data_IF_190092232293
#
_entry.id   IF_190092232293
#
_cell.length_a   1.000
_cell.length_b   1.000
_cell.length_c   1.000
_cell.angle_alpha   90.00
_cell.angle_beta   90.00
_cell.angle_gamma   90.00
#
_symmetry.space_group_name_H-M   'P 1'
#
loop_
_entity.id
_entity.type
_entity.pdbx_description
1 polymer ?
#
# COMPACT_ATOMS: atom_id res chain seq x y z
N UNK A 1 7.08 30.00 -19.02
CA UNK A 1 7.85 28.97 -19.32
C UNK A 1 7.99 28.03 -17.70
N UNK A 2 7.01 27.66 -16.80
CA UNK A 2 7.26 26.59 -16.21
C UNK A 2 6.74 25.38 -15.98
N UNK A 3 5.36 25.44 -16.94
CA UNK A 3 4.62 23.84 -16.67
C UNK A 3 5.29 22.18 -16.99
N UNK A 4 6.71 22.30 -17.52
CA UNK A 4 6.95 20.90 -17.87
C UNK A 4 7.13 20.41 -16.93
N UNK A 5 7.71 20.39 -15.52
CA UNK A 5 8.04 20.08 -14.40
C UNK A 5 7.43 19.18 -13.71
N UNK A 6 6.27 19.74 -13.24
CA UNK A 6 5.00 19.70 -12.66
C UNK A 6 4.35 18.87 -12.83
N UNK A 7 4.21 18.88 -13.82
CA UNK A 7 3.17 17.91 -15.33
C UNK A 7 3.63 16.50 -14.88
N UNK A 8 4.83 16.39 -15.39
CA UNK A 8 5.51 15.14 -14.93
C UNK A 8 5.72 14.35 -13.66
N UNK A 9 5.46 15.08 -12.63
CA UNK A 9 5.31 14.51 -11.32
C UNK A 9 4.10 14.08 -10.89
N UNK A 10 3.14 15.15 -11.42
CA UNK A 10 1.50 14.95 -11.48
C UNK A 10 0.91 13.34 -11.96
N UNK A 11 1.23 13.24 -13.25
CA UNK A 11 1.10 12.25 -14.04
C UNK A 11 1.71 10.88 -13.43
N UNK A 12 2.86 11.03 -12.86
CA UNK A 12 3.80 10.23 -11.79
C UNK A 12 2.76 9.27 -11.01
N UNK A 13 2.31 10.47 -10.61
CA UNK A 13 1.36 10.02 -8.88
C UNK A 13 0.43 9.99 -9.16
N UNK A 14 -0.39 10.08 -10.63
CA UNK A 14 -2.07 9.57 -10.88
C UNK A 14 -2.07 8.48 -11.16
N UNK A 15 -0.75 7.84 -11.98
CA UNK A 15 -0.42 6.25 -12.84
C UNK A 15 0.11 5.32 -11.73
N UNK A 16 0.69 6.31 -10.02
CA UNK A 16 1.23 5.19 -9.12
C UNK A 16 -0.54 5.01 -7.95
N UNK A 17 -1.40 5.76 -8.02
CA UNK A 17 -3.18 5.95 -7.72
C UNK A 17 -3.53 5.00 -8.48
N UNK A 18 -3.31 5.16 -9.81
CA UNK A 18 -4.42 4.07 -10.81
C UNK A 18 -3.90 2.68 -10.82
N UNK A 19 -2.72 2.50 -10.42
CA UNK A 19 -1.68 0.66 -10.09
C UNK A 19 -2.29 0.75 -8.76
N UNK A 20 -2.26 1.20 -7.34
CA UNK A 20 -2.51 1.14 -6.32
C UNK A 20 -4.26 0.48 -6.37
N UNK A 21 -5.21 1.37 -7.12
CA UNK A 21 -6.50 1.05 -7.07
C UNK A 21 -6.55 -0.59 -7.80
N UNK A 22 -5.85 -0.65 -8.38
CA UNK A 22 -5.57 -1.76 -9.60
C UNK A 22 -5.47 -3.35 -8.72
N UNK A 23 -4.42 -3.00 -7.64
CA UNK A 23 -3.83 -3.77 -7.02
C UNK A 23 -4.95 -4.34 -5.62
N UNK A 24 -5.43 -2.91 -5.05
CA UNK A 24 -6.18 -3.20 -4.49
C UNK A 24 -7.63 -4.26 -4.63
N UNK A 25 -7.88 -3.76 -6.03
CA UNK A 25 -9.42 -4.19 -6.61
C UNK A 25 -8.70 -6.10 -7.01
N UNK A 26 -7.49 -6.11 -7.69
CA UNK A 26 -7.16 -7.54 -7.61
C UNK A 26 -7.15 -8.38 -5.95
N UNK A 27 -6.47 -7.80 -5.57
CA UNK A 27 -6.16 -8.34 -4.08
C UNK A 27 -7.69 -8.54 -3.60
N UNK A 28 -8.88 -7.70 -3.71
CA UNK A 28 -10.13 -8.05 -3.45
C UNK A 28 -11.03 -9.31 -4.18
N UNK A 29 -10.87 -9.21 -5.42
CA UNK A 29 -11.03 -9.94 -6.06
C UNK A 29 -10.51 -11.48 -6.15
N UNK A 30 -9.48 -11.84 -5.67
CA UNK A 30 -8.39 -12.98 -5.71
C UNK A 30 -7.69 -13.24 -4.70
N UNK A 31 -8.12 -12.70 -3.88
CA UNK A 31 -7.31 -12.96 -2.21
C UNK A 31 -8.38 -12.70 -1.21
N UNK A 32 -9.87 -13.05 -1.39
CA UNK A 32 -11.16 -12.89 -0.38
C UNK A 32 -10.34 -13.82 0.98
N UNK A 33 -9.54 -14.75 0.70
CA UNK A 33 -9.31 -15.63 1.77
C UNK A 33 -8.61 -14.82 2.81
N UNK A 34 -7.77 -14.07 2.19
CA UNK A 34 -6.69 -13.07 3.04
C UNK A 34 -7.28 -11.75 3.23
N UNK A 35 -8.08 -10.95 2.25
CA UNK A 35 -7.95 -8.98 1.93
C UNK A 35 -9.47 -9.37 1.71
N UNK A 36 -10.12 -9.40 2.72
CA UNK A 36 -11.39 -8.96 3.11
C UNK A 36 -11.64 -7.31 2.67
N UNK A 37 -12.37 -7.00 1.72
CA UNK A 37 -13.11 -5.53 1.81
C UNK A 37 -14.21 -5.51 0.94
N UNK A 38 -15.20 -4.78 1.66
CA UNK A 38 -16.54 -3.99 1.86
C UNK A 38 -16.33 -2.89 1.05
N UNK A 39 -17.93 -2.58 0.92
CA UNK A 39 -17.98 -1.38 0.16
C UNK A 39 -18.08 -1.14 -1.41
N UNK A 40 -16.79 -1.61 -2.16
CA UNK A 40 -17.03 -2.10 -4.12
C UNK A 40 -16.37 -1.33 -4.28
N UNK A 41 -16.95 -0.50 -5.48
CA UNK A 41 -15.84 0.45 -6.40
C UNK A 41 -15.60 1.97 -5.74
N UNK A 42 -16.11 2.38 -4.81
CA UNK A 42 -15.58 4.05 -3.92
C UNK A 42 -14.59 2.66 -2.49
N UNK A 43 -14.71 1.70 -2.18
CA UNK A 43 -13.52 1.03 -1.09
C UNK A 43 -12.47 0.98 -1.60
N UNK A 44 -12.70 0.67 -2.81
CA UNK A 44 -11.22 0.41 -4.18
C UNK A 44 -10.41 1.78 -4.41
N UNK A 45 -11.46 3.11 -4.65
CA UNK A 45 -10.75 4.68 -4.83
C UNK A 45 -9.88 4.51 -3.23
N UNK A 46 -10.84 4.62 -2.37
CA UNK A 46 -10.78 5.05 -0.82
C UNK A 46 -8.65 4.38 -0.49
N UNK A 47 -9.07 3.09 -0.48
CA UNK A 47 -8.12 2.34 -0.32
C UNK A 47 -6.61 2.75 -1.22
N UNK A 48 -6.98 2.52 -2.21
CA UNK A 48 -5.63 2.68 -3.30
C UNK A 48 -5.53 4.35 -3.63
N UNK A 49 -5.88 5.05 -2.83
CA UNK A 49 -5.69 6.46 -2.62
C UNK A 49 -4.70 6.47 -1.69
N UNK A 50 -5.41 5.63 -0.07
CA UNK A 50 -4.63 5.77 0.77
C UNK A 50 -3.09 4.72 0.62
N UNK A 51 -2.95 4.28 0.13
CA UNK A 51 -1.77 3.69 0.04
C UNK A 51 -0.68 4.17 -0.93
N UNK A 52 -1.67 5.08 -1.78
CA UNK A 52 -0.64 6.03 -2.58
C UNK A 52 0.03 7.08 -2.06
N UNK A 53 -1.06 7.81 -0.50
CA UNK A 53 -0.49 8.95 -0.05
C UNK A 53 0.34 8.26 1.23
N UNK A 54 0.50 6.67 1.80
CA UNK A 54 1.08 6.55 2.76
C UNK A 54 2.50 6.46 2.32
N UNK A 55 2.33 5.28 0.91
CA UNK A 55 3.75 5.65 0.24
C UNK A 55 4.70 6.69 0.33
N UNK A 56 3.27 8.01 -0.09
CA UNK A 56 4.19 8.76 -0.14
C UNK A 56 4.75 9.68 0.84
N UNK A 57 4.22 9.44 2.28
CA UNK A 57 4.33 10.20 3.57
C UNK A 57 5.54 9.15 4.36
N UNK A 58 4.84 8.10 4.39
CA UNK A 58 4.99 7.23 5.54
C UNK A 58 6.31 6.54 4.97
N UNK A 59 6.45 5.99 3.58
CA UNK A 59 7.61 5.28 3.37
C UNK A 59 9.07 5.89 3.94
N UNK A 60 9.29 7.22 3.44
CA UNK A 60 10.68 7.64 3.87
C UNK A 60 10.43 7.65 5.45
N UNK A 61 9.98 8.00 6.21
CA UNK A 61 9.78 7.89 7.92
C UNK A 61 10.21 6.62 7.94
N UNK A 62 9.21 5.41 7.70
CA UNK A 62 9.38 3.93 8.17
C UNK A 62 10.93 3.52 7.33
N UNK A 63 11.54 4.05 6.70
CA UNK A 63 12.96 3.91 6.10
C UNK A 63 14.02 4.43 7.16
N UNK A 64 13.45 5.55 7.69
CA UNK A 64 14.67 6.33 8.31
C UNK A 64 14.67 5.20 9.63
N UNK A 65 13.43 4.91 9.66
CA UNK A 65 13.42 4.87 11.26
C UNK A 65 14.11 2.78 11.16
N UNK A 66 13.84 2.35 9.82
CA UNK A 66 14.49 0.98 10.02
C UNK A 66 15.92 1.27 9.11
N UNK A 67 16.54 1.96 9.22
CA UNK A 67 17.97 2.46 8.60
C UNK A 67 18.87 1.95 9.53
N UNK A 68 19.01 1.39 10.80
CA UNK A 68 19.87 0.53 11.88
C UNK A 68 19.68 -0.67 11.32
N UNK A 69 18.53 -0.78 11.52
CA UNK A 69 18.20 -2.55 11.21
C UNK A 69 18.61 -2.95 9.42
N UNK A 70 18.34 -2.37 8.85
CA UNK A 70 19.08 -2.25 7.27
C UNK A 70 20.62 -2.54 6.94
N UNK A 71 21.41 -2.29 7.82
CA UNK A 71 22.51 -2.47 8.02
C UNK A 71 22.79 -3.99 8.13
N UNK A 72 22.28 -4.64 9.44
CA UNK A 72 22.48 -5.54 9.69
C UNK A 72 21.86 -7.23 9.08
N UNK A 73 20.68 -6.31 8.43
CA UNK A 73 19.61 -7.57 8.10
C UNK A 73 18.16 -6.70 7.48
N UNK A 74 19.07 -6.87 6.10
CA UNK A 74 18.05 -5.61 5.21
C UNK A 74 16.80 -6.82 4.73
N UNK A 75 17.07 -7.88 4.49
CA UNK A 75 15.95 -8.64 3.93
C UNK A 75 14.73 -8.41 5.48
N UNK A 76 15.31 -9.05 6.41
CA UNK A 76 13.85 -9.03 7.47
C UNK A 76 13.41 -7.09 8.02
N UNK A 77 14.63 -6.51 7.90
CA UNK A 77 13.80 -5.16 7.54
C UNK A 77 13.03 -4.86 6.68
N UNK A 78 13.05 -5.32 5.31
CA UNK A 78 12.13 -4.68 4.17
C UNK A 78 10.91 -5.93 4.42
N UNK A 79 10.44 -6.95 5.41
CA UNK A 79 9.42 -7.39 5.75
C UNK A 79 9.02 -7.14 6.83
N UNK A 80 9.44 -6.10 7.79
CA UNK A 80 8.77 -5.53 9.00
C UNK A 80 8.13 -4.06 8.29
N UNK A 81 8.86 -3.34 7.20
CA UNK A 81 9.07 -2.50 7.12
C UNK A 81 7.33 -2.44 6.07
N UNK A 82 7.31 -3.10 5.48
CA UNK A 82 5.87 -3.64 4.78
C UNK A 82 5.34 -4.33 5.59
N UNK A 83 5.01 -5.15 6.35
CA UNK A 83 4.49 -4.97 7.36
C UNK A 83 3.63 -4.41 8.04
N UNK A 84 4.68 -3.38 8.60
CA UNK A 84 3.92 -2.49 9.21
C UNK A 84 3.33 -1.41 8.33
N UNK A 85 3.58 -1.61 7.03
CA UNK A 85 3.13 -0.39 6.60
C UNK A 85 1.63 -1.22 6.12
N UNK A 86 0.92 -2.26 5.81
CA UNK A 86 -0.17 -3.24 6.03
C UNK A 86 -1.00 -2.68 7.64
N UNK A 87 -0.42 -2.97 8.57
CA UNK A 87 -0.77 -2.41 10.12
C UNK A 87 -1.30 -0.91 9.93
N UNK A 88 -0.51 -0.12 9.52
CA UNK A 88 -0.71 1.33 9.38
C UNK A 88 -2.27 1.61 8.55
N UNK A 89 -2.50 0.84 7.08
CA UNK A 89 -3.17 0.53 6.53
C UNK A 89 -4.52 0.23 7.14
N UNK A 90 -4.90 -1.07 7.67
CA UNK A 90 -5.42 -1.32 8.78
C UNK A 90 -6.02 -0.61 9.71
N UNK A 91 -5.19 -0.23 10.49
CA UNK A 91 -5.66 0.76 11.44
C UNK A 91 -6.36 2.04 11.19
N UNK A 92 -5.63 2.45 9.51
CA UNK A 92 -6.67 4.23 9.22
C UNK A 92 -7.75 3.09 9.03
N UNK A 93 -8.28 2.50 8.30
CA UNK A 93 -9.05 1.75 7.95
C UNK A 93 -10.35 2.11 8.65
N UNK A 94 -10.16 1.32 10.10
CA UNK A 94 -10.58 0.81 11.17
C UNK A 94 -11.23 2.42 11.53
N UNK A 95 -10.62 3.62 11.34
CA UNK A 95 -11.13 4.94 11.38
C UNK A 95 -11.88 5.61 10.51
N UNK A 96 -12.46 4.83 9.63
CA UNK A 96 -13.37 5.38 8.28
C UNK A 96 -14.97 4.89 8.59
N UNK A 97 -15.48 5.17 7.94
CA UNK A 97 -16.85 4.80 8.28
C UNK A 97 -17.26 3.50 7.77
N UNK A 98 -17.49 2.73 8.30
CA UNK A 98 -17.76 1.04 7.95
C UNK A 98 -19.00 1.19 6.84
N UNK A 99 -19.97 1.65 6.78
CA UNK A 99 -20.57 1.70 5.13
C UNK A 99 -20.11 2.22 4.14
N UNK A 100 -18.87 2.82 4.31
CA UNK A 100 -18.16 3.27 2.93
C UNK A 100 -16.89 1.94 2.67
N UNK A 101 -16.68 1.39 3.92
CA UNK A 101 -15.49 0.53 3.12
C UNK A 101 -14.83 -0.31 5.17
N UNK A 102 -15.15 -1.31 4.61
CA UNK A 102 -14.31 -2.24 5.88
C UNK A 102 -13.37 -3.30 5.49
N UNK A 103 -12.32 -3.25 5.87
CA UNK A 103 -10.87 -3.79 5.11
C UNK A 103 -10.68 -4.85 6.48
N UNK A 104 -10.54 -5.92 6.44
CA UNK A 104 -10.21 -6.98 7.25
C UNK A 104 -9.35 -7.86 6.52
N UNK A 105 -8.17 -8.20 7.56
CA UNK A 105 -7.20 -9.13 6.71
C UNK A 105 -7.61 -10.66 7.82
N UNK A 106 -8.20 -11.23 7.23
CA UNK A 106 -8.51 -12.85 7.35
C UNK A 106 -7.24 -13.27 7.45
N UNK A 107 -7.23 -14.59 8.52
CA UNK A 107 -6.27 -15.57 8.72
C UNK A 107 -4.83 -15.32 9.48
N UNK A 108 -5.11 -14.08 10.24
CA UNK A 108 -4.32 -14.03 10.97
C UNK A 108 -2.51 -13.43 10.74
N UNK A 109 -1.87 -13.93 11.54
CA UNK A 109 -0.62 -13.30 10.79
C UNK A 109 0.00 -14.49 9.54
N UNK A 110 -0.11 -14.93 8.83
CA UNK A 110 -0.39 -15.68 7.60
C UNK A 110 -0.68 -14.86 6.82
N UNK A 111 -2.15 -14.28 6.80
CA UNK A 111 -2.80 -14.13 6.11
C UNK A 111 -1.91 -12.15 5.99
N UNK A 112 -1.86 -11.76 7.16
CA UNK A 112 -1.04 -10.38 6.97
C UNK A 112 0.67 -10.17 6.49
N UNK A 113 1.04 -11.63 6.68
CA UNK A 113 2.31 -11.98 6.15
C UNK A 113 2.33 -11.91 4.68
N UNK A 114 1.20 -12.53 4.16
CA UNK A 114 0.50 -12.51 2.69
C UNK A 114 0.59 -11.27 2.12
N UNK A 115 -0.19 -11.09 2.43
CA UNK A 115 -0.66 -9.12 2.27
C UNK A 115 0.44 -8.06 2.45
N UNK A 116 0.85 -8.34 3.41
CA UNK A 116 2.27 -7.06 3.07
C UNK A 116 3.43 -7.81 2.41
N UNK A 117 3.45 -9.20 2.25
CA UNK A 117 4.41 -9.33 1.10
C UNK A 117 3.69 -8.97 -0.34
N UNK A 118 2.93 -9.09 -0.94
CA UNK A 118 2.25 -8.55 -1.67
C UNK A 118 1.97 -7.11 -2.27
N UNK A 119 1.92 -6.89 -1.33
CA UNK A 119 2.08 -5.44 -1.30
C UNK A 119 3.11 -4.55 -1.22
N UNK A 120 4.39 -5.12 -0.85
CA UNK A 120 5.99 -5.29 -0.88
C UNK A 120 5.87 -5.42 -2.44
N UNK A 121 5.88 -6.29 -3.03
CA UNK A 121 5.65 -6.75 -4.25
C UNK A 121 5.42 -5.85 -5.48
N UNK A 122 4.13 -5.62 -5.28
CA UNK A 122 3.32 -4.46 -6.34
C UNK A 122 4.46 -3.42 -5.83
N UNK A 123 4.72 -2.71 -4.83
CA UNK A 123 5.12 -1.12 -4.58
C UNK A 123 6.45 -1.62 -5.56
N UNK A 124 7.26 -2.11 -5.07
CA UNK A 124 8.88 -3.07 -5.73
C UNK A 124 8.48 -2.76 -7.67
N UNK A 125 7.36 -3.73 -8.10
CA UNK A 125 7.18 -3.34 -9.64
C UNK A 125 6.93 -2.34 -10.27
N UNK A 126 5.74 -1.56 -9.62
CA UNK A 126 5.79 -0.13 -9.63
C UNK A 126 6.60 0.47 -10.07
N UNK A 127 7.57 0.39 -8.62
CA UNK A 127 8.84 1.55 -8.84
C UNK A 127 9.79 1.23 -10.31
N UNK A 128 9.62 0.10 -10.19
CA UNK A 128 10.35 -0.66 -11.77
C UNK A 128 9.83 0.12 -12.81
N UNK A 129 8.61 -0.50 -13.03
CA UNK A 129 7.82 0.36 -14.11
C UNK A 129 7.46 1.63 -14.34
N UNK A 130 7.60 2.45 -13.77
CA UNK A 130 7.31 4.16 -13.43
C UNK A 130 8.29 4.73 -13.34
N UNK A 131 10.26 4.14 -13.51
CA UNK A 131 11.33 4.56 -13.26
C UNK A 131 11.35 5.46 -14.42
#
# INVERSE_FOLDING_TARGET
>A
MSDSSSSGFALRLLAKALLNILLVWTMAEYMDRYFFLTGGLPAYLVMGSLITLLNLFVRPLLYLITLPLKLFATILASVIVNGLFVQLILEISQYMDQKILTLDIEGGFVGWLIVATILGFANWVMKMALR
#
